data_IF_135168365443
#
_entry.id   IF_135168365443
#
_cell.length_a   1.000
_cell.length_b   1.000
_cell.length_c   1.000
_cell.angle_alpha   90.00
_cell.angle_beta   90.00
_cell.angle_gamma   90.00
#
_symmetry.space_group_name_H-M   'P 1'
#
loop_
_entity.id
_entity.type
_entity.pdbx_description
1 polymer ?
#
# COMPACT_ATOMS: atom_id res chain seq x y z
N UNK A 1 -11.03 27.66 -1.45
CA UNK A 1 -10.46 26.26 -2.15
C UNK A 1 -9.26 25.78 -2.27
N UNK A 2 -9.25 24.59 -1.50
CA UNK A 2 -7.85 23.98 -1.02
C UNK A 2 -7.87 23.44 -2.34
N UNK A 3 -6.16 23.79 -3.01
CA UNK A 3 -5.96 23.10 -3.91
C UNK A 3 -5.74 21.63 -3.74
N UNK A 4 -6.51 20.61 -4.52
CA UNK A 4 -6.83 19.47 -4.29
C UNK A 4 -4.96 18.71 -5.03
N UNK A 5 -4.71 17.76 -4.28
CA UNK A 5 -3.34 17.08 -4.39
C UNK A 5 -3.40 15.71 -5.03
N UNK A 6 -2.15 15.32 -5.54
CA UNK A 6 -2.28 13.72 -5.68
C UNK A 6 -2.15 13.12 -4.67
N UNK A 7 -2.91 11.86 -4.08
CA UNK A 7 -2.76 11.07 -2.74
C UNK A 7 -2.63 9.92 -2.72
N UNK A 8 -1.28 9.09 -2.21
CA UNK A 8 -1.31 7.84 -2.26
C UNK A 8 -1.13 7.29 -0.88
N UNK A 9 -1.59 6.02 -0.49
CA UNK A 9 -1.50 5.02 0.77
C UNK A 9 -1.82 3.81 0.59
N UNK A 10 -0.85 3.32 1.97
CA UNK A 10 -0.83 2.01 1.93
C UNK A 10 -0.51 1.87 3.58
N UNK A 11 -1.56 0.90 4.06
CA UNK A 11 -1.15 1.08 5.58
C UNK A 11 -1.60 -0.84 6.05
N UNK A 12 -1.86 -1.42 7.09
CA UNK A 12 -2.32 -1.91 7.70
C UNK A 12 -3.10 -1.89 9.08
N UNK A 13 -4.28 -2.21 9.59
CA UNK A 13 -5.14 -1.84 10.94
C UNK A 13 -5.35 -2.68 11.08
N UNK A 14 -5.00 -2.89 12.84
CA UNK A 14 -5.07 -3.64 13.86
C UNK A 14 -6.65 -3.36 14.47
N UNK A 15 -7.71 -4.25 14.84
CA UNK A 15 -9.18 -3.66 15.37
C UNK A 15 -8.90 -5.06 16.71
N UNK A 16 -8.97 -4.37 17.84
CA UNK A 16 -8.99 -4.92 18.85
C UNK A 16 -10.24 -5.54 19.59
N UNK A 17 -11.20 -5.33 18.77
CA UNK A 17 -12.64 -6.01 19.05
C UNK A 17 -13.47 -5.27 20.17
N UNK A 18 -13.03 -4.62 20.89
CA UNK A 18 -13.53 -3.45 21.56
C UNK A 18 -13.73 -2.14 21.67
N UNK A 19 -13.77 -1.81 20.16
CA UNK A 19 -13.50 -0.20 19.70
C UNK A 19 -12.37 0.55 19.74
N UNK A 20 -10.99 -0.18 19.54
CA UNK A 20 -9.95 0.45 19.69
C UNK A 20 -8.85 0.05 18.36
N UNK A 21 -8.69 0.65 17.81
CA UNK A 21 -7.55 0.32 16.31
C UNK A 21 -6.15 1.01 16.79
N UNK A 22 -5.06 0.35 16.39
CA UNK A 22 -3.95 0.45 15.43
C UNK A 22 -3.63 0.23 14.40
N UNK A 23 -2.67 1.43 13.92
CA UNK A 23 -2.25 1.14 12.77
C UNK A 23 -0.77 1.97 12.52
N UNK A 24 -0.27 1.00 11.01
CA UNK A 24 0.88 1.53 10.63
C UNK A 24 1.01 1.78 9.45
N UNK A 25 0.93 3.01 8.45
CA UNK A 25 0.95 3.00 7.33
C UNK A 25 2.18 3.91 6.65
N UNK A 26 2.19 3.75 5.26
CA UNK A 26 3.10 4.88 4.96
C UNK A 26 2.18 5.64 3.83
N UNK A 27 1.98 7.48 3.62
CA UNK A 27 1.36 8.20 2.78
C UNK A 27 2.37 8.88 1.70
N UNK A 28 1.65 9.43 0.52
CA UNK A 28 2.54 10.44 -0.27
C UNK A 28 1.09 11.50 -0.22
N UNK A 29 1.65 12.99 0.06
CA UNK A 29 0.73 13.56 0.09
C UNK A 29 1.24 14.80 -1.00
N UNK A 30 1.32 14.95 -2.60
CA UNK A 30 1.99 15.87 -3.39
C UNK A 30 3.52 15.69 -3.22
N UNK A 31 3.70 14.33 -3.31
CA UNK A 31 5.12 14.14 -3.22
C UNK A 31 5.74 14.21 -2.04
N UNK A 32 5.31 14.93 -1.20
CA UNK A 32 5.78 14.98 0.27
C UNK A 32 5.15 13.56 1.17
N UNK A 33 6.66 12.66 2.02
CA UNK A 33 6.53 11.38 2.19
C UNK A 33 5.99 11.63 4.25
N UNK A 34 5.16 10.28 4.62
CA UNK A 34 5.08 10.15 5.74
C UNK A 34 5.15 8.55 5.58
N UNK A 35 6.55 7.41 6.12
CA UNK A 35 6.37 6.58 6.21
C UNK A 35 6.34 5.48 7.66
N UNK A 36 5.70 4.65 7.55
CA UNK A 36 5.70 3.55 8.62
C UNK A 36 5.70 4.78 9.91
N UNK A 37 4.50 5.31 9.62
CA UNK A 37 4.00 6.62 10.68
C UNK A 37 2.73 5.25 11.49
N UNK A 38 3.05 5.26 12.45
CA UNK A 38 1.77 5.15 13.58
C UNK A 38 0.90 5.86 14.33
N UNK A 39 -0.69 5.01 14.25
CA UNK A 39 -1.77 6.31 14.79
C UNK A 39 -2.42 4.90 15.52
N UNK A 40 -2.92 5.61 16.31
CA UNK A 40 -3.93 5.06 16.97
C UNK A 40 -5.27 5.32 17.52
N UNK A 41 -6.68 4.93 17.59
CA UNK A 41 -7.31 5.81 17.72
C UNK A 41 -9.08 4.72 18.26
N UNK A 42 -10.05 4.88 17.68
CA UNK A 42 -11.73 4.63 18.30
C UNK A 42 -12.10 4.15 17.42
N UNK A 43 -12.91 3.25 16.95
CA UNK A 43 -13.81 3.03 16.31
C UNK A 43 -15.34 2.32 17.07
N UNK A 44 -16.41 2.39 15.92
CA UNK A 44 -18.02 1.73 16.56
C UNK A 44 -18.23 1.19 14.96
N UNK A 45 -18.51 0.30 15.44
CA UNK A 45 -19.43 -0.75 14.72
C UNK A 45 -20.65 -0.71 14.96
N UNK A 46 -21.94 -0.34 13.91
CA UNK A 46 -23.39 -0.61 14.12
C UNK A 46 -23.76 -1.96 13.96
N UNK A 47 -25.04 -1.90 14.24
CA UNK A 47 -25.84 -3.32 14.00
C UNK A 47 -25.74 -4.06 12.44
N UNK A 48 -26.01 -3.11 11.44
CA UNK A 48 -26.10 -2.71 10.18
C UNK A 48 -24.91 -2.84 9.30
N UNK A 49 -23.79 -3.19 10.24
CA UNK A 49 -22.17 -3.05 9.83
C UNK A 49 -21.79 -2.00 9.00
N UNK A 50 -22.19 -0.77 9.23
CA UNK A 50 -21.71 0.31 9.07
C UNK A 50 -21.06 0.90 10.20
N UNK A 51 -20.36 1.56 10.51
CA UNK A 51 -19.25 2.20 11.37
C UNK A 51 -18.63 3.99 11.28
N UNK A 52 -18.06 4.75 12.72
CA UNK A 52 -17.03 5.43 12.53
C UNK A 52 -15.80 5.29 12.98
N UNK A 53 -14.65 5.48 12.41
CA UNK A 53 -13.45 5.47 13.05
C UNK A 53 -12.96 6.49 12.94
N UNK A 54 -11.96 7.08 13.71
CA UNK A 54 -11.07 8.41 14.38
C UNK A 54 -9.73 8.30 15.08
N UNK A 55 -8.80 8.29 14.13
CA UNK A 55 -7.62 8.52 14.87
C UNK A 55 -7.98 9.59 16.10
N UNK A 56 -7.14 9.06 16.84
CA UNK A 56 -6.97 10.13 18.25
C UNK A 56 -5.00 10.83 18.01
N UNK A 57 -4.37 9.93 17.44
CA UNK A 57 -2.63 10.63 17.02
C UNK A 57 -2.38 11.64 16.26
N UNK A 58 -2.31 12.96 17.80
CA UNK A 58 -2.30 14.64 17.07
C UNK A 58 -0.52 14.17 16.02
N UNK A 59 -0.89 13.63 14.79
CA UNK A 59 -0.28 13.11 13.78
C UNK A 59 -0.80 13.75 12.37
N UNK A 60 -0.58 14.88 11.71
CA UNK A 60 -1.15 15.22 10.02
C UNK A 60 -0.38 14.57 8.63
N UNK A 61 0.75 13.30 9.57
CA UNK A 61 0.97 12.73 8.81
C UNK A 61 0.61 11.71 8.14
N UNK A 62 -0.46 11.20 8.36
CA UNK A 62 -1.58 9.87 7.91
C UNK A 62 -2.83 10.67 6.82
N UNK A 63 -3.07 9.82 6.11
CA UNK A 63 -4.24 9.82 5.15
C UNK A 63 -5.85 9.17 6.22
N UNK A 64 -6.08 9.48 7.32
CA UNK A 64 -6.75 8.50 7.89
C UNK A 64 -6.85 9.05 9.41
N UNK A 65 -7.36 10.27 8.90
CA UNK A 65 -7.68 10.87 10.67
C UNK A 65 -9.09 10.95 10.67
N UNK A 66 -9.98 10.21 10.04
CA UNK A 66 -11.54 9.95 10.70
C UNK A 66 -12.40 9.28 8.82
N UNK A 67 -13.77 8.78 9.22
CA UNK A 67 -14.21 8.24 8.20
C UNK A 67 -15.55 7.52 8.62
N UNK A 68 -16.30 6.94 7.99
CA UNK A 68 -17.57 6.29 7.74
C UNK A 68 -17.15 4.81 7.27
N UNK A 69 -17.51 3.96 7.23
CA UNK A 69 -17.38 2.93 6.79
C UNK A 69 -18.60 1.63 6.71
N UNK A 70 -18.31 0.87 6.05
CA UNK A 70 -19.38 -0.13 5.49
C UNK A 70 -18.37 -1.21 6.05
N UNK A 71 -18.37 -2.93 6.79
CA UNK A 71 -17.70 -3.95 6.57
C UNK A 71 -18.65 -4.90 6.18
N UNK A 72 -17.98 -5.26 5.15
CA UNK A 72 -18.41 -6.56 4.44
C UNK A 72 -17.92 -8.25 5.19
N UNK A 73 -18.77 -8.12 5.54
CA UNK A 73 -18.09 -9.62 6.96
C UNK A 73 -17.85 -11.13 6.09
N UNK A 74 -18.60 -11.22 5.10
CA UNK A 74 -18.14 -12.45 4.38
C UNK A 74 -16.99 -12.29 3.80
N UNK A 75 -16.83 -11.19 3.18
CA UNK A 75 -15.96 -10.69 2.21
C UNK A 75 -14.77 -10.29 2.80
N UNK A 76 -14.88 -10.38 4.28
CA UNK A 76 -13.45 -9.54 5.39
C UNK A 76 -12.75 -8.47 4.48
N UNK A 77 -13.76 -7.48 4.01
CA UNK A 77 -13.35 -6.26 3.12
C UNK A 77 -14.23 -4.98 3.99
N UNK A 78 -13.51 -4.03 4.25
CA UNK A 78 -13.85 -2.37 4.71
C UNK A 78 -13.74 -1.56 4.01
N UNK A 79 -15.10 -1.06 3.35
CA UNK A 79 -14.76 0.09 2.15
C UNK A 79 -15.36 1.43 3.41
N UNK A 80 -14.18 2.47 3.21
CA UNK A 80 -14.15 3.69 4.25
C UNK A 80 -14.20 4.92 3.16
N UNK A 81 -15.01 5.59 3.36
CA UNK A 81 -14.88 7.37 2.81
C UNK A 81 -14.19 8.28 4.08
N UNK A 82 -13.38 9.09 3.81
CA UNK A 82 -12.88 9.85 4.77
C UNK A 82 -14.19 11.02 4.73
N UNK A 83 -14.19 11.85 5.93
CA UNK A 83 -14.81 12.89 6.56
C UNK A 83 -13.74 13.97 6.69
N UNK A 84 -12.35 14.10 6.22
CA UNK A 84 -11.57 15.29 6.36
C UNK A 84 -11.86 16.16 5.52
N UNK A 85 -11.98 17.63 5.32
CA UNK A 85 -12.42 18.52 4.43
C UNK A 85 -11.49 18.79 3.92
N UNK A 86 -9.81 18.32 4.09
CA UNK A 86 -8.61 18.45 3.36
C UNK A 86 -8.47 17.59 2.13
N UNK A 87 -8.83 15.76 2.50
CA UNK A 87 -8.69 15.07 1.82
C UNK A 87 -10.21 14.09 1.00
N UNK A 88 -10.13 14.11 -0.16
CA UNK A 88 -10.69 13.21 -0.84
C UNK A 88 -10.53 11.26 -1.41
N UNK A 89 -11.30 10.82 -0.25
CA UNK A 89 -10.20 9.18 -0.65
C UNK A 89 -11.34 8.12 -0.67
N UNK A 90 -11.50 7.24 -1.10
CA UNK A 90 -12.06 6.37 -1.15
C UNK A 90 -11.51 5.53 -0.29
N UNK A 91 -11.54 4.29 0.29
CA UNK A 91 -10.19 3.30 0.73
C UNK A 91 -11.06 1.94 1.10
N UNK A 92 -10.42 0.99 0.96
CA UNK A 92 -10.32 -0.33 1.00
C UNK A 92 -9.67 -0.89 1.57
N UNK A 93 -9.82 -1.65 2.82
CA UNK A 93 -9.26 -2.68 3.92
C UNK A 93 -9.69 -4.16 3.19
N UNK A 94 -8.85 -4.65 3.76
CA UNK A 94 -9.04 -6.27 2.82
C UNK A 94 -8.27 -7.17 4.12
N UNK A 95 -9.11 -8.05 5.10
CA UNK A 95 -8.44 -8.97 6.22
C UNK A 95 -7.15 -9.51 5.86
N UNK A 96 -5.86 -9.51 6.25
CA UNK A 96 -4.52 -9.66 5.81
C UNK A 96 -4.87 -11.63 5.30
N UNK A 97 -4.93 -12.17 6.67
CA UNK A 97 -5.47 -13.75 6.94
C UNK A 97 -6.86 -14.08 7.77
N UNK A 98 -7.45 -14.82 7.10
CA UNK A 98 -8.73 -15.45 8.05
C UNK A 98 -8.50 -16.21 9.17
N UNK A 99 -7.02 -17.35 9.18
CA UNK A 99 -7.28 -17.69 10.08
C UNK A 99 -6.18 -16.94 11.48
N UNK A 100 -6.92 -16.26 12.89
CA UNK A 100 -6.40 -15.97 13.44
C UNK A 100 -5.08 -16.12 14.29
N UNK A 101 -5.14 -18.05 13.91
CA UNK A 101 -4.00 -18.89 14.59
C UNK A 101 -2.92 -18.73 13.92
N UNK A 102 -2.55 -18.51 12.81
CA UNK A 102 -1.81 -18.38 12.00
C UNK A 102 -0.93 -17.75 12.30
N UNK A 103 0.52 -18.68 12.09
CA UNK A 103 1.70 -18.75 12.78
C UNK A 103 2.25 -16.75 11.52
N UNK A 104 3.07 -15.70 12.40
CA UNK A 104 3.66 -14.96 12.01
C UNK A 104 3.92 -15.04 10.72
N UNK A 105 4.16 -13.86 9.85
CA UNK A 105 4.40 -13.43 8.63
C UNK A 105 5.80 -14.15 8.25
N UNK A 106 6.49 -14.53 7.27
CA UNK A 106 7.73 -14.92 6.72
C UNK A 106 8.02 -14.80 5.43
N UNK A 107 9.11 -14.58 5.07
CA UNK A 107 9.36 -14.20 3.48
C UNK A 107 8.66 -15.43 2.48
N UNK A 108 9.09 -16.54 3.45
CA UNK A 108 8.57 -17.19 2.24
C UNK A 108 6.42 -17.54 2.01
N UNK A 109 5.90 -16.78 2.75
CA UNK A 109 4.31 -16.33 2.32
C UNK A 109 4.05 -15.64 1.33
N UNK A 110 5.78 -14.98 0.91
CA UNK A 110 5.56 -14.32 -0.77
C UNK A 110 5.53 -15.05 -1.80
N UNK A 111 5.77 -16.15 -1.63
CA UNK A 111 6.66 -17.46 -2.69
C UNK A 111 5.58 -17.28 -3.67
N UNK A 112 5.87 -17.49 -5.68
CA UNK A 112 5.24 -16.87 -6.01
C UNK A 112 5.32 -15.97 -7.24
N UNK A 113 4.66 -15.93 -8.17
CA UNK A 113 4.18 -14.97 -9.47
C UNK A 113 2.57 -14.29 -9.01
N UNK A 114 3.05 -12.58 -9.07
CA UNK A 114 2.17 -11.92 -8.94
C UNK A 114 1.89 -11.06 -10.20
N UNK A 115 1.10 -10.95 -10.74
CA UNK A 115 0.62 -9.89 -11.69
C UNK A 115 0.23 -8.73 -10.78
N UNK A 116 0.49 -7.70 -11.66
CA UNK A 116 1.06 -6.34 -10.81
C UNK A 116 0.64 -4.92 -11.81
N UNK A 117 -0.58 -4.04 -11.47
CA UNK A 117 -0.26 -2.90 -11.99
C UNK A 117 -0.52 -2.09 -10.70
N UNK A 118 -0.08 -0.61 -11.40
CA UNK A 118 0.13 0.62 -10.63
C UNK A 118 0.25 1.32 -10.85
N UNK A 119 -0.09 2.81 -10.49
CA UNK A 119 -0.19 4.04 -11.70
C UNK A 119 -0.20 5.46 -10.23
N UNK A 120 0.22 6.51 -10.68
CA UNK A 120 0.69 8.18 -10.40
C UNK A 120 1.16 8.46 -10.82
N UNK A 121 1.23 10.10 -10.34
CA UNK A 121 2.26 10.98 -11.06
C UNK A 121 3.73 10.98 -9.78
N UNK A 122 4.54 11.46 -10.39
CA UNK A 122 5.66 11.43 -10.14
C UNK A 122 6.30 13.16 -10.07
N UNK A 123 5.77 13.91 -9.49
CA UNK A 123 5.52 15.27 -9.01
C UNK A 123 6.87 15.98 -9.92
N UNK A 124 6.54 17.00 -10.76
CA UNK A 124 7.45 17.53 -11.42
C UNK A 124 8.20 16.57 -12.71
N UNK A 125 8.04 15.45 -12.79
CA UNK A 125 8.02 14.56 -14.17
C UNK A 125 7.63 13.88 -14.64
N UNK A 126 5.83 14.01 -14.43
CA UNK A 126 4.93 13.38 -15.30
C UNK A 126 4.05 11.86 -14.55
N UNK A 127 2.97 11.85 -15.34
CA UNK A 127 2.39 10.81 -15.31
C UNK A 127 3.51 9.34 -15.60
N UNK A 128 3.06 8.52 -14.32
CA UNK A 128 3.43 6.78 -14.45
C UNK A 128 2.26 6.30 -14.42
N UNK A 129 2.21 4.78 -14.96
CA UNK A 129 1.42 3.42 -15.30
C UNK A 129 2.32 2.46 -15.36
N UNK A 130 2.12 1.63 -14.58
CA UNK A 130 3.10 0.34 -15.17
C UNK A 130 1.91 -1.24 -15.02
N UNK A 131 2.28 -2.11 -16.04
CA UNK A 131 1.84 -3.50 -15.30
C UNK A 131 2.85 -4.16 -16.03
N UNK A 132 2.48 -5.53 -14.78
CA UNK A 132 3.47 -6.23 -15.47
C UNK A 132 3.15 -7.66 -14.58
N UNK A 133 4.53 -8.78 -14.22
CA UNK A 133 4.58 -9.73 -13.13
C UNK A 133 5.77 -9.26 -12.07
N UNK A 134 5.48 -10.02 -10.74
CA UNK A 134 6.43 -9.72 -9.58
C UNK A 134 6.82 -11.44 -9.39
N UNK A 135 8.32 -11.46 -9.34
CA UNK A 135 8.49 -13.08 -9.00
C UNK A 135 8.97 -12.99 -7.83
N UNK A 136 8.63 -13.24 -6.62
CA UNK A 136 8.91 -13.52 -4.89
C UNK A 136 9.71 -14.86 -5.33
N UNK A 137 10.70 -15.23 -4.42
CA UNK A 137 11.55 -16.58 -4.36
C UNK A 137 11.79 -17.05 -3.17
N UNK A 138 10.50 -16.51 -2.06
CA UNK A 138 9.91 -17.08 -0.88
C UNK A 138 11.55 -17.17 0.52
N UNK A 139 12.48 -15.77 -0.38
CA UNK A 139 14.13 -16.05 0.21
C UNK A 139 14.32 -14.41 0.61
N UNK A 140 13.63 -13.59 0.52
CA UNK A 140 13.75 -12.06 0.12
C UNK A 140 14.37 -11.75 -0.71
N UNK A 141 14.66 -12.10 -1.91
CA UNK A 141 14.91 -11.87 -3.23
C UNK A 141 13.32 -11.62 -4.37
N UNK A 142 13.57 -10.91 -5.39
CA UNK A 142 12.25 -10.80 -5.80
C UNK A 142 12.95 -10.19 -7.49
N UNK A 143 11.97 -10.34 -8.86
CA UNK A 143 12.27 -10.01 -10.07
C UNK A 143 10.97 -9.16 -10.89
N UNK A 144 11.10 -8.40 -11.58
CA UNK A 144 9.81 -7.80 -11.86
C UNK A 144 10.06 -7.52 -13.77
N UNK A 145 8.91 -8.26 -13.67
CA UNK A 145 9.03 -8.10 -15.70
C UNK A 145 7.73 -7.56 -16.09
N UNK A 146 8.11 -5.85 -16.60
CA UNK A 146 6.93 -4.80 -16.52
C UNK A 146 6.79 -4.28 -18.13
N UNK A 147 6.13 -3.44 -18.59
CA UNK A 147 5.72 -2.77 -19.22
C UNK A 147 5.62 -1.09 -18.58
N UNK A 148 5.88 -0.48 -18.76
CA UNK A 148 5.26 0.82 -18.54
C UNK A 148 5.26 2.23 -19.43
N UNK A 149 4.34 3.18 -19.08
CA UNK A 149 4.59 4.09 -19.97
C UNK A 149 4.45 5.47 -18.68
N UNK A 150 5.94 6.27 -18.87
CA UNK A 150 6.23 7.34 -18.60
C UNK A 150 5.83 8.39 -19.10
N UNK A 151 5.23 9.69 -19.01
CA UNK A 151 4.89 10.68 -19.75
C UNK A 151 4.50 10.55 -21.05
N UNK A 152 3.60 9.79 -21.46
CA UNK A 152 3.33 9.35 -22.52
C UNK A 152 4.33 8.09 -23.46
N UNK A 153 5.25 8.25 -22.64
CA UNK A 153 6.50 7.51 -23.43
C UNK A 153 6.45 5.86 -22.89
N UNK A 154 5.98 4.81 -23.88
CA UNK A 154 6.42 3.55 -23.63
C UNK A 154 7.55 3.06 -23.86
N UNK A 155 7.59 2.05 -22.59
CA UNK A 155 9.30 1.42 -22.17
C UNK A 155 8.49 -0.08 -21.61
N UNK A 156 8.30 -1.27 -23.56
CA UNK A 156 8.25 -2.30 -22.57
C UNK A 156 9.75 -2.78 -22.37
N UNK A 157 9.17 -4.51 -21.21
CA UNK A 157 10.34 -5.20 -21.08
C UNK A 157 11.35 -4.90 -20.20
N UNK A 158 10.90 -3.97 -19.42
CA UNK A 158 11.74 -3.31 -18.10
C UNK A 158 11.93 -4.72 -17.15
N UNK A 159 13.22 -4.73 -16.77
CA UNK A 159 14.08 -5.89 -15.98
C UNK A 159 14.01 -5.28 -14.60
N UNK A 160 13.83 -5.83 -13.77
CA UNK A 160 14.11 -5.11 -12.34
C UNK A 160 14.03 -6.20 -11.22
N UNK A 161 15.37 -5.91 -11.05
CA UNK A 161 15.91 -7.09 -9.37
C UNK A 161 15.96 -6.30 -7.86
N UNK A 162 15.33 -6.50 -7.33
CA UNK A 162 15.04 -5.82 -5.58
C UNK A 162 15.24 -7.01 -4.87
N UNK A 163 15.50 -6.73 -3.82
CA UNK A 163 15.41 -7.58 -2.51
C UNK A 163 13.82 -7.06 -1.49
N UNK A 164 13.49 -7.87 -0.93
CA UNK A 164 12.53 -7.55 0.14
C UNK A 164 13.14 -8.38 1.66
N UNK A 165 11.93 -7.87 2.56
CA UNK A 165 11.69 -8.14 3.61
C UNK A 165 10.52 -8.26 4.42
N UNK A 166 9.98 -9.13 4.71
CA UNK A 166 8.63 -9.63 5.29
C UNK A 166 8.77 -9.35 6.33
N UNK A 167 7.88 -8.84 7.22
CA UNK A 167 7.86 -8.90 9.01
C UNK A 167 6.41 -10.03 9.51
N UNK A 168 6.87 -10.17 10.89
CA UNK A 168 5.80 -11.16 11.21
C UNK A 168 4.03 -10.41 11.45
N UNK A 169 4.02 -8.91 11.10
CA UNK A 169 3.21 -8.35 11.17
C UNK A 169 2.37 -8.33 9.73
N UNK A 170 2.75 -8.89 8.92
CA UNK A 170 2.74 -9.30 7.00
C UNK A 170 3.16 -7.86 6.42
N UNK A 171 4.07 -7.59 6.97
CA UNK A 171 4.37 -5.57 6.84
C UNK A 171 5.55 -5.65 6.38
N UNK A 172 6.45 -5.09 4.95
CA UNK A 172 7.70 -5.08 4.44
C UNK A 172 7.85 -4.30 4.08
N UNK A 173 9.13 -4.04 3.51
CA UNK A 173 10.21 -3.33 2.75
C UNK A 173 10.48 -3.88 1.93
N UNK A 174 10.55 -3.05 0.27
CA UNK A 174 11.62 -3.52 -1.17
C UNK A 174 12.88 -2.40 -1.20
N UNK A 175 13.28 -3.18 -1.86
CA UNK A 175 15.01 -2.20 -2.09
C UNK A 175 15.52 -2.76 -3.65
N UNK A 176 15.44 -1.68 -4.25
CA UNK A 176 16.06 -1.67 -5.51
C UNK A 176 16.74 -0.92 -5.92
N UNK A 177 17.63 -0.85 -7.31
CA UNK A 177 18.10 0.04 -7.67
C UNK A 177 17.28 0.90 -8.66
N UNK A 178 17.76 2.54 -8.20
CA UNK A 178 16.70 3.39 -9.32
C UNK A 178 16.70 3.04 -11.04
N UNK A 179 15.93 3.30 -11.36
CA UNK A 179 15.94 3.02 -13.34
C UNK A 179 16.01 4.80 -13.27
N UNK A 180 17.22 4.23 -14.81
CA UNK A 180 17.77 5.88 -14.68
C UNK A 180 16.90 6.87 -15.46
N UNK A 181 15.34 5.90 -16.04
CA UNK A 181 14.23 6.99 -16.81
C UNK A 181 13.56 7.82 -15.62
N UNK A 182 13.52 7.47 -14.12
CA UNK A 182 13.10 8.09 -13.06
C UNK A 182 14.21 9.14 -11.87
N UNK A 183 15.34 8.47 -12.25
CA UNK A 183 16.81 9.27 -11.37
C UNK A 183 18.06 9.34 -12.35
N UNK A 184 18.23 10.15 -12.78
CA UNK A 184 19.61 9.79 -13.56
C UNK A 184 21.13 9.68 -12.48
N UNK A 185 20.77 9.94 -11.16
CA UNK A 185 21.81 9.19 -10.26
C UNK A 185 21.42 7.88 -9.94
N UNK A 186 22.34 6.93 -10.20
CA UNK A 186 22.13 5.43 -9.53
C UNK A 186 21.83 5.80 -8.08
N UNK A 187 20.65 5.63 -7.77
CA UNK A 187 20.32 5.80 -6.18
C UNK A 187 19.51 4.56 -5.82
N UNK A 188 19.36 3.67 -4.34
CA UNK A 188 19.04 2.19 -3.96
C UNK A 188 17.39 3.62 -3.27
N UNK A 189 16.22 2.92 -4.16
CA UNK A 189 14.83 2.89 -3.67
C UNK A 189 14.59 2.12 -3.12
N UNK A 190 13.55 2.71 -1.84
CA UNK A 190 12.76 1.77 -1.10
C UNK A 190 11.15 1.93 -1.34
N UNK A 191 10.33 0.94 -0.95
CA UNK A 191 9.34 0.88 -0.81
C UNK A 191 8.62 0.34 0.04
N UNK A 192 7.18 0.64 0.77
CA UNK A 192 6.67 -0.24 1.83
C UNK A 192 5.59 -1.21 1.40
N UNK A 193 5.13 -2.03 1.85
CA UNK A 193 4.20 -3.11 1.49
C UNK A 193 3.33 -3.49 2.36
N UNK A 194 2.22 -4.31 2.21
CA UNK A 194 1.47 -5.15 3.15
C UNK A 194 0.88 -6.30 2.16
N UNK A 195 1.30 -7.47 2.66
CA UNK A 195 0.60 -8.63 2.17
C UNK A 195 -1.12 -8.73 2.95
N UNK A 196 -1.97 -9.19 2.00
CA UNK A 196 -3.41 -9.79 2.29
C UNK A 196 -3.84 -10.28 1.64
N UNK A 197 -5.08 -10.73 1.89
CA UNK A 197 -5.93 -11.32 0.79
C UNK A 197 -5.38 -13.00 1.44
N UNK A 198 -5.09 -13.56 2.40
CA UNK A 198 -4.32 -14.69 2.50
C UNK A 198 -3.28 -15.11 1.95
N UNK A 199 -2.28 -13.91 2.09
CA UNK A 199 -1.28 -13.93 0.94
C UNK A 199 -1.35 -14.00 -0.80
N UNK A 200 -2.48 -13.72 -1.06
CA UNK A 200 -2.94 -13.18 -2.51
C UNK A 200 -2.94 -12.15 -3.03
N UNK A 201 -3.06 -11.03 -1.79
CA UNK A 201 -2.93 -9.68 -2.73
C UNK A 201 -1.55 -9.27 -1.73
N UNK A 202 -0.50 -8.27 -2.80
CA UNK A 202 0.69 -7.75 -2.39
C UNK A 202 -0.04 -5.63 -2.40
N UNK A 203 -0.34 -5.34 -1.60
CA UNK A 203 -0.19 -3.52 -1.77
C UNK A 203 1.20 -3.20 -1.69
N UNK A 204 1.22 -2.40 -2.54
CA UNK A 204 3.13 -1.70 -2.48
C UNK A 204 2.76 -0.45 -2.53
N UNK A 205 3.87 1.12 -1.49
CA UNK A 205 3.48 2.07 -1.61
C UNK A 205 5.22 2.47 -2.28
N UNK A 206 5.34 3.43 -2.73
CA UNK A 206 6.45 3.98 -3.18
C UNK A 206 6.63 4.96 -1.82
N UNK A 207 8.01 4.77 -1.10
CA UNK A 207 8.58 5.17 -0.35
C UNK A 207 9.67 6.51 -0.69
N UNK A 208 9.61 6.90 -2.00
CA UNK A 208 10.34 8.14 -2.40
C UNK A 208 9.92 9.31 -2.99
N UNK A 209 10.79 9.96 -1.95
CA UNK A 209 9.91 11.94 -2.42
C UNK A 209 9.84 12.21 -3.90
N UNK A 210 8.78 12.53 -3.76
CA UNK A 210 8.07 13.11 -5.03
C UNK A 210 7.22 12.05 -5.84
N UNK A 211 6.99 10.73 -5.22
CA UNK A 211 6.30 9.50 -5.99
C UNK A 211 5.06 9.62 -5.42
N UNK A 212 3.65 9.40 -5.93
CA UNK A 212 2.35 9.28 -5.24
C UNK A 212 2.14 8.82 -6.00
N UNK A 213 2.23 6.95 -6.46
CA UNK A 213 1.98 5.77 -6.40
C UNK A 213 1.75 4.68 -5.61
N UNK A 214 0.97 4.13 -5.78
CA UNK A 214 0.65 2.67 -5.08
C UNK A 214 0.19 1.71 -6.35
N UNK A 215 1.25 0.40 -5.94
CA UNK A 215 0.84 -1.01 -6.96
C UNK A 215 0.15 -1.95 -6.18
N UNK A 216 -1.13 -2.45 -7.07
CA UNK A 216 -1.58 -3.81 -6.58
C UNK A 216 -0.91 -5.05 -7.41
N UNK A 217 -0.76 -5.97 -6.17
CA UNK A 217 -0.50 -7.12 -7.37
C UNK A 217 -0.92 -8.33 -6.15
N UNK A 218 -1.40 -9.02 -7.40
CA UNK A 218 -2.70 -10.66 -6.87
C UNK A 218 -1.58 -11.26 -7.92
N UNK A 219 -1.77 -12.54 -6.73
CA UNK A 219 -1.01 -13.75 -6.69
C UNK A 219 -1.75 -14.22 -7.85
N UNK A 220 -0.55 -14.86 -9.02
CA UNK A 220 -1.44 -15.77 -9.90
C UNK A 220 -1.63 -17.24 -9.66
N UNK A 221 -3.27 -17.65 -9.81
CA UNK A 221 -3.34 -19.10 -9.70
C UNK A 221 -2.11 -20.32 -9.91
N UNK A 222 -1.60 -20.89 -9.51
CA UNK A 222 -0.84 -22.35 -10.09
C UNK A 222 -1.92 -23.04 -10.84
#
# INVERSE_FOLDING_TARGET
MVAGGAVAAVSYVNFDGKGGFSAVGSSSSNGTLSVDTKVEGKYRLDADCTGHIASQTASTSLIFPSGYFVFASEAGEIRLVTDDRSVIANLTAKRQFKDARRAPCTDADLHGSFISSGEGPIIGSGAFAAAGIIHFDGKGGLSVDRTLNFNGTMLPNKKVNARYKLGPDCHGMLQYASEAEFSPQAATTYDTFVLADDGREVRIFSANPGRVLTVSALKQSD
#
